data_IF_785919622271
#
_entry.id   IF_785919622271
#
_cell.length_a   1.000
_cell.length_b   1.000
_cell.length_c   1.000
_cell.angle_alpha   90.00
_cell.angle_beta   90.00
_cell.angle_gamma   90.00
#
_symmetry.space_group_name_H-M   'P 1'
#
loop_
_entity.id
_entity.type
_entity.pdbx_description
1 polymer ?
#
# COMPACT_ATOMS: atom_id res chain seq x y z
N UNK A 1 27.57 41.19 -8.80
CA UNK A 1 26.52 39.92 -8.65
C UNK A 1 25.26 40.50 -8.90
N UNK A 2 24.89 40.42 -10.35
CA UNK A 2 23.47 40.97 -10.01
C UNK A 2 22.43 39.65 -9.25
N UNK A 3 21.43 40.85 -8.06
CA UNK A 3 20.88 39.78 -7.07
C UNK A 3 19.56 39.28 -7.71
N UNK A 4 19.21 39.73 -9.21
CA UNK A 4 17.87 38.99 -9.64
C UNK A 4 19.34 37.54 -10.40
N UNK A 5 20.00 37.30 -11.01
CA UNK A 5 20.57 35.90 -11.04
C UNK A 5 20.77 35.40 -9.82
N UNK A 6 20.99 35.90 -8.94
CA UNK A 6 21.20 34.59 -7.76
C UNK A 6 20.02 34.25 -7.02
N UNK A 7 19.41 35.13 -7.44
CA UNK A 7 17.56 34.55 -6.90
C UNK A 7 17.13 33.78 -8.00
N UNK A 8 17.14 33.66 -9.42
CA UNK A 8 17.02 32.97 -9.99
C UNK A 8 17.80 31.58 -9.96
N UNK A 9 18.94 31.30 -9.75
CA UNK A 9 19.65 30.35 -9.12
C UNK A 9 19.27 29.43 -7.85
N UNK A 10 19.42 30.67 -6.69
CA UNK A 10 18.49 29.81 -5.75
C UNK A 10 17.08 28.93 -6.20
N UNK A 11 16.21 29.82 -6.67
CA UNK A 11 15.09 29.19 -7.06
C UNK A 11 14.82 27.85 -7.44
N UNK A 12 15.64 27.90 -8.60
CA UNK A 12 15.97 26.34 -9.68
C UNK A 12 16.35 25.55 -8.57
N UNK A 13 17.35 25.88 -7.94
CA UNK A 13 18.02 24.76 -7.08
C UNK A 13 16.70 24.07 -6.01
N UNK A 14 16.28 25.06 -5.19
CA UNK A 14 14.98 24.95 -4.59
C UNK A 14 13.90 24.19 -4.74
N UNK A 15 13.26 24.48 -6.05
CA UNK A 15 11.82 23.59 -6.63
C UNK A 15 11.89 22.45 -6.65
N UNK A 16 12.60 21.70 -6.95
CA UNK A 16 12.83 19.71 -7.26
C UNK A 16 12.53 19.36 -5.66
N UNK A 17 13.60 19.76 -5.00
CA UNK A 17 13.55 19.64 -3.24
C UNK A 17 12.55 19.90 -2.40
N UNK A 18 12.20 21.18 -2.80
CA UNK A 18 10.59 21.64 -2.12
C UNK A 18 9.36 20.62 -2.83
N UNK A 19 9.26 19.96 -3.41
CA UNK A 19 7.94 18.89 -4.34
C UNK A 19 8.37 17.35 -3.69
N UNK A 20 9.51 17.62 -3.56
CA UNK A 20 9.90 15.90 -3.26
C UNK A 20 9.52 16.25 -1.67
N UNK A 21 9.93 17.26 -1.07
CA UNK A 21 9.98 17.43 0.40
C UNK A 21 8.16 17.29 0.78
N UNK A 22 7.16 18.32 -0.22
CA UNK A 22 6.18 18.19 0.07
C UNK A 22 5.32 16.77 -0.19
N UNK A 23 6.21 15.94 -1.13
CA UNK A 23 5.23 14.64 -1.40
C UNK A 23 5.75 13.50 -0.23
N UNK A 24 6.65 13.67 0.05
CA UNK A 24 7.12 13.08 1.49
C UNK A 24 6.65 13.50 3.12
N UNK A 25 5.88 14.54 3.17
CA UNK A 25 5.23 14.97 3.99
C UNK A 25 3.60 14.60 4.01
N UNK A 26 3.02 13.97 2.66
CA UNK A 26 2.01 13.52 2.55
C UNK A 26 1.86 11.59 1.76
N UNK A 27 3.08 11.18 2.13
CA UNK A 27 3.25 9.98 1.90
C UNK A 27 3.32 9.20 2.56
N UNK A 28 3.77 9.44 4.14
CA UNK A 28 3.70 8.86 5.77
C UNK A 28 3.65 10.08 6.80
N UNK A 29 3.28 9.89 7.58
CA UNK A 29 2.46 10.89 9.46
C UNK A 29 3.98 11.09 9.37
N UNK A 30 4.34 12.03 9.42
CA UNK A 30 5.85 13.04 10.09
C UNK A 30 5.21 13.39 11.93
N UNK A 31 6.14 13.34 12.71
CA UNK A 31 6.47 13.41 13.76
C UNK A 31 6.22 15.27 14.32
N UNK A 32 7.19 15.90 13.24
CA UNK A 32 7.28 17.46 13.15
C UNK A 32 7.11 17.71 12.04
N UNK A 33 5.92 18.07 11.19
CA UNK A 33 5.58 18.31 10.19
C UNK A 33 6.44 20.18 9.47
N UNK A 34 6.57 20.65 10.18
CA UNK A 34 6.93 22.19 10.28
C UNK A 34 8.28 22.14 10.12
N UNK A 35 8.84 21.64 11.52
CA UNK A 35 10.16 21.53 11.86
C UNK A 35 11.01 20.43 10.26
N UNK A 36 10.50 19.69 9.79
CA UNK A 36 11.04 18.81 8.73
C UNK A 36 10.63 20.12 7.42
N UNK A 37 9.87 20.54 7.00
CA UNK A 37 10.13 21.41 6.09
C UNK A 37 11.22 22.57 6.23
N UNK A 38 11.07 23.47 7.45
CA UNK A 38 12.28 24.12 7.48
C UNK A 38 13.60 23.64 8.07
N UNK A 39 13.91 22.57 7.77
CA UNK A 39 14.87 21.90 7.91
C UNK A 39 15.56 21.93 6.00
N UNK A 40 14.57 21.06 5.43
CA UNK A 40 14.52 21.26 4.19
C UNK A 40 14.61 22.76 3.42
N UNK A 41 14.00 23.34 3.65
CA UNK A 41 14.18 24.98 3.14
C UNK A 41 15.58 25.38 3.52
N UNK A 42 16.13 25.42 4.71
CA UNK A 42 17.23 25.72 5.06
C UNK A 42 18.35 24.86 4.09
N UNK A 43 18.18 23.67 4.21
CA UNK A 43 19.22 22.16 3.42
C UNK A 43 19.34 22.93 1.73
N UNK A 44 18.38 22.84 1.75
CA UNK A 44 18.64 22.97 0.07
C UNK A 44 19.38 24.67 -0.91
N UNK A 45 19.64 25.81 0.14
CA UNK A 45 20.14 27.02 -0.40
C UNK A 45 21.51 26.62 0.44
N UNK A 46 21.47 26.13 1.60
CA UNK A 46 22.92 25.26 1.70
C UNK A 46 23.65 24.48 0.68
N UNK A 47 22.86 23.75 0.46
CA UNK A 47 23.51 22.42 -0.46
C UNK A 47 23.88 23.70 -1.80
N UNK A 48 22.91 24.55 -2.45
CA UNK A 48 23.41 25.60 -3.75
C UNK A 48 24.65 25.98 -2.89
N UNK A 49 24.61 26.59 -2.14
CA UNK A 49 25.77 27.09 -1.74
C UNK A 49 27.02 26.50 -1.74
N UNK A 50 27.01 25.44 -1.55
CA UNK A 50 28.01 24.30 -1.05
C UNK A 50 28.58 23.89 -2.12
N UNK A 51 26.99 22.79 -3.18
CA UNK A 51 27.78 22.98 -4.21
C UNK A 51 28.35 24.37 -5.43
N UNK A 52 27.92 25.36 -5.73
CA UNK A 52 28.56 26.77 -6.09
C UNK A 52 30.05 26.97 -6.23
N UNK A 53 30.32 26.50 -4.27
CA UNK A 53 31.34 27.26 -4.12
C UNK A 53 32.70 26.26 -3.46
N UNK A 54 31.95 24.75 -3.58
CA UNK A 54 32.55 23.88 -2.85
C UNK A 54 33.18 22.49 -3.71
N UNK A 55 32.51 22.43 -4.95
CA UNK A 55 32.87 21.56 -6.03
C UNK A 55 34.56 20.68 -6.29
N UNK A 56 35.29 21.42 -5.49
CA UNK A 56 36.60 21.02 -4.90
C UNK A 56 36.08 19.69 -4.39
N UNK A 57 35.35 19.59 -3.32
CA UNK A 57 35.23 18.71 -2.58
C UNK A 57 33.97 18.04 -2.38
N UNK A 58 33.73 16.91 -3.60
CA UNK A 58 32.94 16.26 -4.32
C UNK A 58 32.04 14.77 -2.96
N UNK A 59 33.06 14.55 -2.17
CA UNK A 59 32.20 14.06 -1.02
C UNK A 59 31.39 14.62 0.11
N UNK A 60 31.99 15.95 0.05
CA UNK A 60 31.56 16.71 0.95
C UNK A 60 30.10 17.21 0.41
N UNK A 61 29.72 17.17 -0.61
CA UNK A 61 28.68 17.25 -0.95
C UNK A 61 27.55 16.35 -0.81
N UNK A 62 28.17 14.85 -1.44
CA UNK A 62 27.79 13.41 -1.61
C UNK A 62 26.78 13.15 -0.13
N UNK A 63 27.69 13.69 1.05
CA UNK A 63 27.96 13.45 2.18
C UNK A 63 26.04 14.58 2.56
N UNK A 64 26.23 15.41 2.17
CA UNK A 64 25.02 16.53 2.71
C UNK A 64 23.70 16.27 1.33
N UNK A 65 23.90 15.79 0.52
CA UNK A 65 23.35 14.83 -0.24
C UNK A 65 22.41 13.80 0.26
N UNK A 66 23.15 13.04 1.02
CA UNK A 66 22.72 11.66 1.47
C UNK A 66 21.44 11.89 2.80
N UNK A 67 22.13 13.48 3.40
CA UNK A 67 22.00 13.24 4.77
C UNK A 67 20.10 14.08 4.44
N UNK A 68 20.26 14.91 4.07
CA UNK A 68 19.01 15.65 3.58
C UNK A 68 18.25 14.85 2.83
N UNK A 69 18.48 14.16 1.59
CA UNK A 69 17.47 13.14 1.18
C UNK A 69 17.05 12.00 1.80
N UNK A 70 17.79 11.01 2.50
CA UNK A 70 18.08 9.76 2.58
C UNK A 70 17.90 9.91 4.27
N UNK A 71 18.66 10.51 5.23
CA UNK A 71 18.44 10.37 6.55
C UNK A 71 17.21 11.14 7.05
N UNK A 72 16.92 12.32 6.42
CA UNK A 72 16.26 13.33 7.01
C UNK A 72 14.75 13.31 7.33
N UNK A 73 13.88 12.35 5.90
CA UNK A 73 13.02 11.74 5.86
C UNK A 73 12.55 10.58 6.84
N UNK A 74 13.82 9.35 7.23
CA UNK A 74 13.70 8.84 7.67
C UNK A 74 13.34 9.33 9.24
N UNK A 75 13.87 9.98 9.50
CA UNK A 75 14.42 10.66 11.04
C UNK A 75 12.74 10.94 11.46
N UNK A 76 12.09 12.25 10.42
CA UNK A 76 10.67 12.52 10.96
C UNK A 76 9.54 11.45 10.67
N UNK A 77 9.61 10.99 9.87
CA UNK A 77 8.22 9.07 9.81
C UNK A 77 8.33 9.14 10.58
N UNK A 78 6.91 8.54 11.00
CA UNK A 78 6.57 6.93 11.76
C UNK A 78 5.92 5.96 11.00
N UNK A 79 6.52 4.38 11.68
CA UNK A 79 6.29 3.69 11.48
C UNK A 79 7.42 2.53 11.42
N UNK A 80 7.13 1.57 10.66
CA UNK A 80 8.52 0.39 10.46
C UNK A 80 9.45 0.79 9.57
N UNK A 81 10.72 0.52 9.61
CA UNK A 81 11.81 1.02 9.36
C UNK A 81 11.56 0.99 7.19
N UNK A 82 10.80 -0.67 7.49
CA UNK A 82 10.41 -1.24 6.08
C UNK A 82 9.63 0.31 5.04
N UNK A 83 8.48 0.22 5.83
CA UNK A 83 7.32 1.70 5.30
C UNK A 83 8.72 2.59 4.76
N UNK A 84 9.22 3.02 5.55
CA UNK A 84 9.94 4.54 5.72
C UNK A 84 11.20 4.35 4.29
N UNK A 85 11.85 3.12 4.08
CA UNK A 85 12.62 2.87 3.50
C UNK A 85 11.81 2.73 1.78
N UNK A 86 10.29 2.19 1.67
CA UNK A 86 10.11 2.18 0.64
C UNK A 86 9.26 3.44 0.18
N UNK A 87 9.13 3.86 1.15
CA UNK A 87 8.55 5.71 0.84
C UNK A 87 9.15 6.39 0.40
N UNK A 88 10.62 6.38 0.64
CA UNK A 88 11.70 7.03 0.34
C UNK A 88 11.92 6.43 -1.31
N UNK A 89 12.30 5.17 -1.55
CA UNK A 89 12.55 5.09 -2.42
C UNK A 89 11.65 5.23 -4.07
N UNK A 90 10.29 4.95 -3.47
CA UNK A 90 9.44 5.77 -4.46
C UNK A 90 9.03 7.27 -4.72
N UNK A 91 9.57 8.19 -3.90
CA UNK A 91 9.86 9.41 -4.01
C UNK A 91 10.79 9.62 -4.83
N UNK A 92 12.42 8.92 -4.57
CA UNK A 92 13.18 9.23 -5.83
C UNK A 92 13.40 8.25 -6.50
N UNK A 93 12.30 7.59 -7.27
CA UNK A 93 12.23 6.55 -8.22
C UNK A 93 11.36 7.57 -9.09
N UNK A 94 10.30 8.33 -8.50
CA UNK A 94 9.65 9.40 -9.18
C UNK A 94 10.53 10.38 -9.71
N UNK A 95 11.36 11.20 -8.70
CA UNK A 95 12.31 12.13 -9.37
C UNK A 95 13.02 12.07 -10.58
N UNK A 96 14.11 11.21 -10.18
CA UNK A 96 14.61 10.55 -11.27
C UNK A 96 14.13 10.19 -12.46
N UNK A 97 13.07 9.69 -12.75
CA UNK A 97 12.45 9.58 -13.66
C UNK A 97 11.81 10.83 -14.09
N UNK A 98 11.27 12.21 -13.84
CA UNK A 98 11.29 13.04 -13.98
C UNK A 98 12.38 13.93 -14.44
N UNK A 99 13.42 14.39 -14.16
CA UNK A 99 14.71 14.38 -14.50
C UNK A 99 15.05 13.90 -15.45
N UNK A 100 15.12 12.89 -15.73
CA UNK A 100 15.61 12.43 -16.92
C UNK A 100 14.72 12.68 -18.51
N UNK A 101 13.76 12.61 -18.05
CA UNK A 101 12.66 13.12 -19.20
C UNK A 101 12.72 14.71 -19.49
N UNK A 102 12.85 15.18 -18.47
CA UNK A 102 13.00 16.83 -18.67
C UNK A 102 14.65 16.95 -19.61
N UNK A 103 15.24 16.41 -18.67
CA UNK A 103 16.76 16.14 -19.97
C UNK A 103 16.33 15.91 -21.07
N UNK A 104 15.89 15.21 -21.71
CA UNK A 104 15.38 14.49 -23.44
C UNK A 104 15.08 15.67 -23.75
N UNK A 105 14.34 16.65 -23.03
CA UNK A 105 13.88 18.02 -24.04
C UNK A 105 15.07 18.69 -23.95
N UNK A 106 16.09 18.94 -23.28
CA UNK A 106 16.68 20.28 -23.27
C UNK A 106 16.76 20.65 -24.43
N UNK A 107 17.56 19.77 -25.15
CA UNK A 107 18.25 20.33 -27.08
C UNK A 107 16.75 20.52 -27.70
N UNK A 108 15.87 20.45 -27.76
CA UNK A 108 14.29 20.87 -27.88
C UNK A 108 14.16 21.95 -27.15
N UNK A 109 14.61 22.43 -26.54
CA UNK A 109 13.88 23.55 -25.71
C UNK A 109 14.95 24.89 -25.67
N UNK A 110 16.45 24.15 -25.63
CA UNK A 110 17.02 25.24 -25.75
C UNK A 110 18.00 25.17 -27.32
N UNK A 111 17.93 24.47 -27.89
CA UNK A 111 18.31 24.19 -29.57
C UNK A 111 20.25 23.89 -29.60
N UNK A 112 20.51 23.47 -28.14
CA UNK A 112 21.79 23.28 -28.04
C UNK A 112 22.25 22.05 -26.67
N UNK A 113 23.07 21.23 -26.97
CA UNK A 113 23.46 19.98 -26.41
C UNK A 113 23.54 20.86 -24.46
N UNK A 114 23.26 19.68 -23.65
CA UNK A 114 23.49 20.58 -21.99
C UNK A 114 24.78 20.53 -21.78
N UNK A 115 25.01 21.54 -21.19
CA UNK A 115 26.59 22.04 -20.74
C UNK A 115 27.07 21.10 -19.67
N UNK A 116 28.33 20.87 -19.57
CA UNK A 116 29.54 20.25 -19.31
C UNK A 116 29.93 20.56 -17.54
N UNK A 117 29.53 22.25 -17.29
CA UNK A 117 29.44 23.38 -16.57
C UNK A 117 28.36 23.75 -16.54
N UNK A 118 27.98 23.55 -14.63
CA UNK A 118 26.30 24.24 -14.18
C UNK A 118 26.50 25.98 -14.52
N UNK A 119 27.85 26.29 -14.13
CA UNK A 119 27.57 27.73 -14.60
C UNK A 119 27.36 28.11 -16.02
N UNK A 120 27.79 27.34 -16.95
CA UNK A 120 26.88 27.49 -18.25
C UNK A 120 25.67 27.41 -18.60
N UNK A 121 25.30 26.59 -17.93
CA UNK A 121 24.06 26.15 -17.46
C UNK A 121 23.38 27.49 -16.93
N UNK A 122 23.26 27.85 -15.32
CA UNK A 122 22.89 29.15 -14.75
C UNK A 122 22.77 30.13 -16.23
N UNK A 123 23.78 30.41 -17.00
CA UNK A 123 24.34 31.65 -17.79
C UNK A 123 23.22 31.66 -19.08
N UNK A 124 23.02 30.07 -19.48
CA UNK A 124 21.94 29.99 -20.54
C UNK A 124 20.39 30.51 -19.85
N UNK A 125 19.58 29.93 -18.44
CA UNK A 125 18.57 30.24 -18.07
C UNK A 125 18.35 31.70 -17.70
N UNK A 126 19.53 32.78 -17.48
CA UNK A 126 20.27 34.28 -17.00
C UNK A 126 19.32 34.71 -18.53
N UNK A 127 20.05 34.37 -19.70
CA UNK A 127 19.63 34.88 -20.81
C UNK A 127 18.62 35.03 -21.45
N UNK A 128 18.06 33.84 -21.39
CA UNK A 128 16.39 33.56 -21.93
C UNK A 128 15.28 32.59 -20.86
N UNK A 129 14.96 33.88 -20.20
CA UNK A 129 13.78 33.53 -18.99
C UNK A 129 12.60 33.19 -19.18
N UNK A 130 12.61 32.77 -20.89
CA UNK A 130 10.95 32.51 -21.36
C UNK A 130 11.09 30.85 -21.36
N UNK A 131 12.77 30.24 -22.00
CA UNK A 131 13.04 28.94 -22.02
C UNK A 131 13.08 28.64 -20.73
N UNK A 132 13.64 28.78 -19.54
CA UNK A 132 13.64 28.53 -18.12
C UNK A 132 12.56 28.41 -17.82
N UNK A 133 11.44 29.64 -17.60
CA UNK A 133 10.38 29.45 -17.56
C UNK A 133 9.71 28.00 -17.95
N UNK A 134 9.79 27.51 -19.39
CA UNK A 134 9.02 26.38 -20.00
C UNK A 134 9.62 25.26 -19.09
N UNK A 135 10.98 25.14 -18.53
CA UNK A 135 11.83 24.29 -18.85
C UNK A 135 11.32 23.56 -17.28
N UNK A 136 10.87 24.63 -16.15
CA UNK A 136 10.66 24.41 -15.00
C UNK A 136 9.47 24.52 -15.27
N UNK A 137 8.38 24.72 -15.80
CA UNK A 137 6.81 24.24 -15.26
C UNK A 137 6.78 22.73 -16.13
N UNK A 138 7.85 22.31 -17.16
CA UNK A 138 7.84 20.90 -17.39
C UNK A 138 8.43 20.09 -15.77
N UNK A 139 9.31 20.19 -15.49
CA UNK A 139 9.88 19.66 -14.46
C UNK A 139 9.07 19.64 -13.14
N UNK A 140 8.39 20.49 -12.57
CA UNK A 140 7.35 20.45 -11.54
C UNK A 140 5.91 19.56 -12.39
N UNK A 141 5.43 19.74 -13.65
CA UNK A 141 4.18 19.34 -13.74
C UNK A 141 4.40 18.03 -14.02
N UNK A 142 5.90 17.53 -14.41
CA UNK A 142 5.91 16.41 -14.58
C UNK A 142 6.26 15.36 -13.48
N UNK A 143 7.32 16.15 -12.05
CA UNK A 143 7.19 15.53 -11.04
C UNK A 143 5.71 15.39 -10.31
N UNK A 144 5.22 16.63 -10.64
CA UNK A 144 3.49 16.14 -9.58
C UNK A 144 2.89 14.75 -10.30
N UNK A 145 2.64 14.60 -11.72
CA UNK A 145 1.92 14.02 -12.09
C UNK A 145 2.71 12.52 -11.78
N UNK A 146 3.77 12.24 -11.60
CA UNK A 146 4.74 11.43 -10.94
C UNK A 146 4.35 10.83 -9.49
N UNK A 147 4.33 12.22 -8.79
CA UNK A 147 4.16 11.87 -7.22
C UNK A 147 2.92 12.11 -6.83
N UNK A 148 1.97 12.29 -7.27
CA UNK A 148 0.71 12.75 -6.66
C UNK A 148 -0.17 10.99 -6.92
N UNK A 149 -0.16 10.25 -8.11
CA UNK A 149 -0.45 8.89 -8.00
C UNK A 149 0.43 7.95 -7.46
N UNK A 150 1.60 8.48 -7.57
CA UNK A 150 2.29 7.46 -6.42
C UNK A 150 1.73 7.72 -4.55
N UNK A 151 2.03 8.91 -4.56
CA UNK A 151 1.61 9.12 -3.20
C UNK A 151 0.10 8.07 -2.65
N UNK A 152 -0.74 8.26 -3.27
CA UNK A 152 -1.78 7.72 -3.38
C UNK A 152 -1.84 6.18 -3.55
N UNK A 153 -1.31 5.89 -4.30
CA UNK A 153 -0.75 4.35 -4.20
C UNK A 153 -0.39 3.78 -3.18
N UNK A 154 0.75 4.40 -2.38
CA UNK A 154 1.52 3.98 -1.40
C UNK A 154 0.40 3.94 -0.24
N UNK A 155 0.11 5.12 -0.04
CA UNK A 155 -0.98 5.22 0.91
C UNK A 155 -2.31 4.21 1.03
N UNK A 156 -2.25 3.79 -0.18
CA UNK A 156 -3.47 2.87 -0.09
C UNK A 156 -3.21 1.41 0.33
N UNK A 157 -2.02 1.15 -0.20
CA UNK A 157 -1.09 0.04 -0.06
C UNK A 157 -0.71 -0.11 1.47
N UNK A 158 -0.07 0.97 2.07
CA UNK A 158 0.54 0.86 3.46
C UNK A 158 -0.46 0.74 4.19
N UNK A 159 -1.58 1.08 4.36
CA UNK A 159 -2.43 1.16 5.16
C UNK A 159 -3.07 -0.77 5.20
N UNK A 160 -2.57 -1.05 4.37
CA UNK A 160 -3.74 -2.62 4.15
C UNK A 160 -2.72 -3.69 4.12
N UNK A 161 -1.46 -3.28 3.79
CA UNK A 161 0.08 -4.59 4.09
C UNK A 161 0.70 -4.67 5.63
N UNK A 162 -0.27 -5.45 6.37
CA UNK A 162 0.39 -5.85 7.63
C UNK A 162 1.17 -7.11 7.62
N UNK A 163 1.33 -7.75 6.35
CA UNK A 163 2.20 -8.94 6.34
C UNK A 163 3.61 -8.65 6.10
N UNK A 164 4.86 -8.73 6.73
CA UNK A 164 5.69 -9.09 6.61
C UNK A 164 6.31 -9.43 5.63
N UNK A 165 6.08 -10.35 5.02
CA UNK A 165 7.61 -11.73 3.85
C UNK A 165 6.83 -10.43 2.70
N UNK A 166 5.68 -10.00 2.43
CA UNK A 166 5.09 -9.57 0.78
C UNK A 166 5.87 -7.86 1.24
N UNK A 167 5.73 -7.62 2.40
CA UNK A 167 6.27 -6.58 2.57
C UNK A 167 8.31 -6.09 1.99
N UNK A 168 8.96 -6.97 2.84
CA UNK A 168 10.15 -7.15 2.27
C UNK A 168 10.63 -7.71 0.89
N UNK A 169 10.46 -8.39 -0.12
CA UNK A 169 10.36 -8.65 -1.33
C UNK A 169 10.23 -6.91 -1.97
N UNK A 170 9.09 -6.47 -1.58
CA UNK A 170 8.67 -5.24 -1.95
C UNK A 170 9.88 -4.20 -2.16
N UNK A 171 10.39 -4.11 -1.08
CA UNK A 171 11.18 -3.16 -0.89
C UNK A 171 12.51 -3.67 -1.53
N UNK A 172 13.05 -4.90 -1.49
CA UNK A 172 14.07 -5.44 -2.00
C UNK A 172 14.26 -5.14 -3.51
N UNK A 173 12.71 -5.27 -4.15
CA UNK A 173 12.73 -5.12 -5.74
C UNK A 173 12.84 -3.16 -5.47
N UNK A 174 12.39 -2.49 -5.23
CA UNK A 174 12.70 -0.59 -4.98
C UNK A 174 13.89 -0.59 -4.79
N UNK A 175 14.66 -1.30 -4.06
CA UNK A 175 16.27 -0.88 -3.69
C UNK A 175 16.94 -1.17 -4.96
N UNK A 176 16.32 -2.86 -5.54
CA UNK A 176 17.21 -3.33 -6.68
C UNK A 176 16.91 -2.44 -8.22
N UNK A 177 15.86 -1.26 -7.74
CA UNK A 177 15.36 -0.64 -8.92
C UNK A 177 16.08 0.52 -9.04
N UNK A 178 16.12 1.31 -7.86
CA UNK A 178 17.12 2.28 -7.48
C UNK A 178 18.65 2.30 -7.98
N UNK A 179 19.68 1.08 -7.46
CA UNK A 179 20.56 0.72 -7.32
C UNK A 179 20.86 0.66 -9.19
N UNK A 180 19.85 0.11 -9.96
CA UNK A 180 20.17 -0.09 -11.32
C UNK A 180 19.51 1.55 -11.85
N UNK A 181 18.63 2.32 -11.79
CA UNK A 181 18.26 3.85 -11.77
C UNK A 181 19.78 4.64 -11.57
N UNK A 182 20.76 4.28 -10.21
CA UNK A 182 21.95 5.22 -10.28
C UNK A 182 22.82 4.88 -11.08
N UNK A 183 22.69 3.62 -12.30
CA UNK A 183 23.81 3.60 -12.99
C UNK A 183 23.55 4.50 -14.18
N UNK A 184 22.12 4.56 -14.88
CA UNK A 184 22.11 6.00 -15.70
C UNK A 184 22.17 6.78 -15.17
N UNK A 185 22.12 7.46 -13.77
CA UNK A 185 22.71 8.50 -13.39
C UNK A 185 24.03 8.56 -13.54
N UNK A 186 25.08 7.88 -13.31
CA UNK A 186 26.69 7.70 -13.54
C UNK A 186 26.79 7.87 -14.56
N UNK A 187 25.88 7.13 -15.37
CA UNK A 187 26.58 7.22 -16.89
C UNK A 187 26.01 8.90 -17.65
N UNK A 188 24.82 9.46 -17.34
CA UNK A 188 24.95 10.96 -17.00
C UNK A 188 25.76 11.99 -16.97
N UNK A 189 26.51 11.55 -16.06
CA UNK A 189 27.88 12.37 -15.97
C UNK A 189 28.81 12.92 -17.09
N UNK A 190 28.70 11.99 -17.83
CA UNK A 190 29.47 12.03 -19.36
C UNK A 190 28.55 12.96 -20.07
N UNK A 191 28.82 13.56 -21.21
CA UNK A 191 28.01 14.01 -22.13
C UNK A 191 27.95 13.26 -23.28
N UNK A 192 26.90 12.85 -22.87
CA UNK A 192 25.74 11.70 -23.53
C UNK A 192 24.64 12.46 -24.87
N UNK A 193 24.96 12.15 -25.97
CA UNK A 193 23.89 12.18 -26.84
C UNK A 193 22.20 12.40 -26.62
N UNK A 194 21.65 13.28 -26.98
CA UNK A 194 20.04 13.24 -26.72
C UNK A 194 19.36 12.15 -26.96
N UNK A 195 19.54 11.03 -27.62
CA UNK A 195 19.61 9.69 -27.92
C UNK A 195 19.63 8.67 -27.08
N UNK A 196 20.90 8.97 -26.04
CA UNK A 196 21.51 8.27 -25.26
C UNK A 196 20.22 8.33 -24.06
N UNK A 197 20.32 9.77 -23.66
CA UNK A 197 19.35 10.53 -22.73
C UNK A 197 17.73 9.32 -22.86
N UNK A 198 17.25 9.96 -24.19
CA UNK A 198 15.83 9.49 -24.29
C UNK A 198 15.61 7.90 -23.68
N UNK A 199 16.74 6.64 -24.39
CA UNK A 199 16.52 5.61 -24.21
C UNK A 199 16.58 5.35 -22.58
N UNK A 200 17.49 6.38 -21.85
CA UNK A 200 17.76 6.10 -20.49
C UNK A 200 16.41 6.32 -19.81
N UNK A 201 15.57 7.52 -20.20
CA UNK A 201 14.67 8.03 -19.93
C UNK A 201 13.18 6.47 -19.44
N UNK A 202 13.89 5.87 -21.07
CA UNK A 202 12.37 4.84 -21.23
C UNK A 202 12.83 3.74 -20.16
N UNK A 203 14.54 3.63 -19.91
CA UNK A 203 14.75 2.31 -18.94
C UNK A 203 13.97 2.84 -17.71
N UNK A 204 14.16 3.90 -17.61
CA UNK A 204 13.58 4.50 -15.74
C UNK A 204 12.21 4.57 -15.67
N UNK A 205 11.61 4.38 -16.75
CA UNK A 205 10.06 4.69 -16.85
C UNK A 205 9.59 3.09 -16.87
N UNK A 206 10.83 2.26 -17.79
CA UNK A 206 10.31 0.74 -17.54
C UNK A 206 10.41 0.58 -16.15
N UNK A 207 11.44 1.00 -15.07
CA UNK A 207 11.46 0.43 -14.34
C UNK A 207 10.40 0.90 -13.30
N UNK A 208 9.82 1.98 -12.97
CA UNK A 208 9.01 2.76 -12.31
C UNK A 208 7.82 2.33 -12.75
N UNK A 209 7.19 1.80 -13.85
CA UNK A 209 5.83 1.40 -13.95
C UNK A 209 6.10 -0.74 -13.65
N UNK A 210 7.45 -1.08 -13.63
CA UNK A 210 7.49 -2.39 -13.38
C UNK A 210 7.16 -2.10 -11.33
N UNK A 211 7.88 -1.12 -10.86
CA UNK A 211 7.57 -0.64 -9.58
C UNK A 211 6.26 -0.38 -8.98
N UNK A 212 5.46 0.17 -9.45
CA UNK A 212 3.84 0.38 -9.19
C UNK A 212 3.30 -1.05 -9.75
N UNK A 213 3.88 -1.46 -10.81
CA UNK A 213 3.17 -3.22 -11.11
C UNK A 213 3.12 -3.82 -9.87
N UNK A 214 4.00 -3.98 -9.53
CA UNK A 214 4.50 -4.69 -8.33
C UNK A 214 3.58 -4.03 -6.88
N UNK A 215 3.57 -2.81 -6.53
CA UNK A 215 2.56 -2.37 -5.63
C UNK A 215 1.34 -2.49 -6.14
N UNK A 216 0.56 -2.92 -7.63
CA UNK A 216 -0.75 -3.39 -7.62
C UNK A 216 -0.94 -4.60 -7.89
N UNK A 217 0.09 -5.74 -8.16
CA UNK A 217 0.50 -6.90 -7.86
C UNK A 217 0.13 -7.40 -6.81
N UNK A 218 0.89 -6.89 -5.29
CA UNK A 218 1.02 -6.88 -4.01
C UNK A 218 -0.63 -6.93 -3.52
N UNK A 219 -0.94 -5.97 -3.99
CA UNK A 219 -2.07 -5.04 -3.54
C UNK A 219 -3.30 -6.22 -4.01
N UNK A 220 -3.26 -6.94 -5.05
CA UNK A 220 -4.42 -7.74 -5.44
C UNK A 220 -4.62 -9.45 -4.84
N UNK A 221 -2.76 -9.62 -4.55
CA UNK A 221 -2.17 -10.87 -4.08
C UNK A 221 -3.02 -10.80 -2.39
N UNK A 222 -2.82 -9.82 -1.89
CA UNK A 222 -3.17 -9.58 -0.53
C UNK A 222 -4.76 -9.45 -0.26
N UNK A 223 -5.53 -9.23 -1.33
CA UNK A 223 -7.20 -8.77 -1.25
C UNK A 223 -7.67 -10.40 -1.59
N UNK A 224 -7.26 -10.64 -2.28
CA UNK A 224 -7.53 -12.80 -2.47
C UNK A 224 -6.82 -13.82 -1.38
N UNK A 225 -5.58 -13.14 -0.47
CA UNK A 225 -5.64 -13.66 0.40
C UNK A 225 -6.45 -13.90 1.66
N UNK A 226 -7.24 -12.85 1.63
CA UNK A 226 -7.88 -11.95 2.60
C UNK A 226 -9.48 -12.65 2.32
N UNK A 227 -10.10 -12.71 0.80
CA UNK A 227 -11.41 -13.25 0.25
C UNK A 227 -10.58 -14.74 0.97
N UNK A 228 -9.56 -15.41 0.60
CA UNK A 228 -9.74 -16.82 0.97
C UNK A 228 -9.96 -16.96 2.54
N UNK A 229 -9.30 -16.37 3.45
CA UNK A 229 -9.24 -16.45 4.78
C UNK A 229 -11.10 -16.01 5.09
N UNK A 230 -11.44 -14.94 4.68
CA UNK A 230 -12.74 -15.32 5.24
C UNK A 230 -13.46 -16.48 4.75
N UNK A 231 -13.24 -16.69 3.51
CA UNK A 231 -14.18 -18.05 3.23
C UNK A 231 -13.38 -18.90 3.78
N UNK A 232 -12.87 -19.32 4.52
CA UNK A 232 -12.16 -20.47 5.48
C UNK A 232 -13.03 -20.09 6.91
N UNK A 233 -13.21 -19.18 7.22
CA UNK A 233 -14.05 -18.76 8.57
C UNK A 233 -15.60 -18.99 8.16
N UNK A 234 -15.78 -19.00 7.04
CA UNK A 234 -16.83 -19.20 6.76
C UNK A 234 -17.88 -20.63 6.33
N UNK A 235 -16.77 -21.34 5.65
CA UNK A 235 -17.03 -22.31 5.99
C UNK A 235 -17.11 -23.23 7.72
N UNK A 236 -15.86 -22.69 8.46
CA UNK A 236 -15.91 -23.41 9.45
C UNK A 236 -17.31 -23.11 10.15
N UNK A 237 -18.03 -22.02 9.81
CA UNK A 237 -19.35 -21.38 10.28
C UNK A 237 -20.10 -22.62 9.65
N UNK A 238 -20.46 -22.72 8.74
CA UNK A 238 -21.67 -23.10 8.20
C UNK A 238 -21.29 -24.66 8.61
N UNK A 239 -20.18 -25.46 9.38
CA UNK A 239 -20.17 -26.61 9.50
C UNK A 239 -20.53 -26.75 10.86
N UNK A 240 -20.60 -25.73 11.35
CA UNK A 240 -20.99 -25.17 12.75
C UNK A 240 -22.47 -25.53 12.77
N UNK A 241 -23.11 -24.63 12.26
CA UNK A 241 -24.44 -24.17 11.64
C UNK A 241 -25.21 -25.76 11.18
N UNK A 242 -24.31 -26.56 10.60
CA UNK A 242 -25.51 -27.98 9.66
C UNK A 242 -25.09 -28.73 10.79
N UNK A 243 -24.54 -28.57 11.62
CA UNK A 243 -24.34 -29.61 12.90
C UNK A 243 -25.17 -29.34 14.24
N UNK A 244 -25.54 -27.81 14.35
CA UNK A 244 -26.68 -27.33 15.38
C UNK A 244 -28.07 -27.53 14.70
N UNK A 245 -28.31 -27.81 13.19
CA UNK A 245 -29.33 -28.12 12.48
C UNK A 245 -29.81 -29.53 12.84
N UNK A 246 -28.77 -30.18 12.34
CA UNK A 246 -28.74 -31.43 12.53
C UNK A 246 -29.13 -32.51 13.48
N UNK A 247 -28.82 -31.93 14.79
CA UNK A 247 -29.49 -31.99 16.18
C UNK A 247 -30.46 -31.76 16.30
N UNK A 248 -31.02 -30.57 15.98
CA UNK A 248 -32.06 -30.20 16.39
C UNK A 248 -33.49 -31.03 15.12
N UNK A 249 -32.77 -31.66 14.23
CA UNK A 249 -33.63 -32.39 13.21
C UNK A 249 -34.18 -33.57 14.23
N UNK A 250 -32.91 -34.30 14.38
CA UNK A 250 -32.98 -35.58 15.08
C UNK A 250 -34.01 -35.34 16.67
N UNK A 251 -33.47 -34.43 17.29
CA UNK A 251 -34.94 -34.04 18.10
C UNK A 251 -36.13 -34.07 17.57
N UNK A 252 -36.56 -33.25 16.24
CA UNK A 252 -37.75 -33.36 16.10
C UNK A 252 -38.41 -34.55 15.38
N UNK A 253 -37.62 -35.25 14.90
CA UNK A 253 -37.53 -36.62 14.20
C UNK A 253 -37.87 -37.55 15.46
N UNK A 254 -37.29 -37.89 16.51
CA UNK A 254 -37.54 -38.37 17.52
C UNK A 254 -39.14 -37.98 18.28
N UNK A 255 -39.42 -36.61 18.65
CA UNK A 255 -40.81 -35.96 18.76
C UNK A 255 -41.81 -36.61 17.49
N UNK A 256 -41.54 -36.46 16.96
CA UNK A 256 -42.54 -37.54 15.75
C UNK A 256 -42.78 -38.76 15.63
N UNK A 257 -41.68 -39.43 16.51
CA UNK A 257 -42.06 -41.22 16.37
C UNK A 257 -42.56 -41.22 17.57
N UNK A 258 -42.43 -40.50 18.81
CA UNK A 258 -43.13 -41.18 20.15
C UNK A 258 -44.93 -40.19 20.43
N UNK A 259 -44.78 -39.15 18.88
CA UNK A 259 -46.43 -38.93 18.70
C UNK A 259 -46.61 -39.77 18.28
N UNK A 260 -46.08 -40.23 17.02
CA UNK A 260 -46.46 -41.28 16.65
C UNK A 260 -46.87 -42.53 17.13
N UNK A 261 -46.10 -43.38 18.11
CA UNK A 261 -46.09 -44.39 18.89
C UNK A 261 -47.23 -44.38 20.09
N UNK A 262 -47.97 -42.98 20.62
CA UNK A 262 -48.82 -42.73 21.52
C UNK A 262 -50.04 -42.81 20.82
N UNK A 263 -49.81 -41.89 19.27
CA UNK A 263 -51.30 -42.53 18.16
C UNK A 263 -51.57 -43.87 18.16
N UNK A 264 -50.86 -44.61 18.10
CA UNK A 264 -51.13 -46.05 17.69
C UNK A 264 -51.53 -46.58 18.65
N UNK A 265 -51.11 -46.18 20.08
CA UNK A 265 -51.82 -47.08 21.30
C UNK A 265 -52.82 -46.51 22.01
N UNK A 266 -52.99 -45.28 21.58
CA UNK A 266 -54.22 -44.41 21.89
C UNK A 266 -55.48 -45.14 21.00
N UNK A 267 -54.87 -45.10 19.72
CA UNK A 267 -55.76 -46.17 18.64
C UNK A 267 -56.54 -47.59 18.65
N UNK A 268 -55.37 -48.35 19.67
CA UNK A 268 -55.63 -49.81 19.97
C UNK A 268 -56.34 -49.59 20.99
N UNK A 269 -56.46 -48.94 22.18
CA UNK A 269 -56.77 -48.53 23.55
C UNK A 269 -58.27 -48.10 22.91
N UNK A 270 -58.54 -47.49 21.82
CA UNK A 270 -59.83 -47.08 21.49
C UNK A 270 -60.74 -48.50 20.65
N UNK A 271 -59.81 -49.29 20.03
CA UNK A 271 -60.65 -50.41 19.21
C UNK A 271 -60.70 -51.49 20.73
N UNK A 272 -60.49 -51.77 21.63
CA UNK A 272 -60.26 -52.53 22.76
C UNK A 272 -61.92 -52.08 23.44
N UNK A 273 -61.67 -50.86 23.61
CA UNK A 273 -63.36 -50.45 24.17
C UNK A 273 -64.68 -50.69 23.67
N UNK A 274 -64.09 -50.48 22.00
CA UNK A 274 -64.93 -50.61 21.21
C UNK A 274 -65.91 -52.59 20.98
N UNK A 275 -64.67 -52.92 21.31
CA UNK A 275 -64.98 -54.48 21.73
C UNK A 275 -65.50 -54.95 22.89
N UNK A 276 -65.86 -54.07 23.83
CA UNK A 276 -66.54 -54.12 25.21
C UNK A 276 -65.34 -55.01 26.04
N UNK A 277 -63.95 -54.93 25.73
CA UNK A 277 -63.25 -55.44 26.49
C UNK A 277 -62.86 -53.88 27.35
N UNK A 278 -64.05 -53.29 28.31
CA UNK A 278 -63.17 -51.84 28.71
C UNK A 278 -62.59 -52.00 29.88
N UNK A 279 -61.84 -53.44 30.80
CA UNK A 279 -61.43 -53.32 31.59
C UNK A 279 -59.73 -53.28 30.99
N UNK A 280 -59.71 -54.28 30.06
CA UNK A 280 -58.45 -54.17 28.78
C UNK A 280 -57.78 -52.81 28.33
N UNK A 281 -58.76 -52.33 28.03
CA UNK A 281 -58.51 -50.74 27.82
C UNK A 281 -58.14 -49.97 28.71
N UNK A 282 -59.07 -50.00 29.81
CA UNK A 282 -58.81 -49.29 31.04
C UNK A 282 -57.06 -49.22 31.57
N UNK A 283 -56.39 -51.23 31.63
CA UNK A 283 -55.41 -51.38 31.99
C UNK A 283 -54.04 -50.73 31.21
N UNK A 284 -54.39 -50.93 29.92
CA UNK A 284 -53.62 -49.83 28.79
C UNK A 284 -53.63 -49.30 29.66
N UNK A 285 -54.15 -48.33 29.31
CA UNK A 285 -54.36 -46.52 29.64
C UNK A 285 -53.87 -46.22 30.72
N UNK A 286 -53.79 -47.31 32.12
CA UNK A 286 -53.06 -46.92 33.22
C UNK A 286 -51.71 -47.44 32.93
N UNK A 287 -51.81 -48.30 32.07
CA UNK A 287 -49.88 -48.79 32.03
C UNK A 287 -48.96 -47.44 30.82
N UNK A 288 -49.67 -46.82 29.83
CA UNK A 288 -49.01 -45.62 29.24
C UNK A 288 -48.93 -44.38 30.13
N UNK A 289 -50.05 -44.22 31.03
CA UNK A 289 -50.08 -43.13 32.21
C UNK A 289 -48.91 -43.15 33.12
N UNK A 290 -48.58 -44.43 33.66
CA UNK A 290 -47.09 -44.37 34.40
C UNK A 290 -46.16 -44.35 33.39
N UNK A 291 -46.08 -45.29 32.48
CA UNK A 291 -44.80 -44.62 31.25
C UNK A 291 -44.24 -43.46 31.17
N UNK A 292 -45.61 -42.86 30.22
CA UNK A 292 -45.09 -40.97 30.29
C UNK A 292 -44.83 -40.48 31.83
N UNK A 293 -45.33 -40.55 32.57
CA UNK A 293 -44.72 -40.15 34.19
C UNK A 293 -43.66 -40.38 34.32
N UNK A 294 -42.92 -41.95 33.81
CA UNK A 294 -41.19 -42.06 33.92
C UNK A 294 -40.47 -41.88 33.38
N UNK A 295 -41.19 -41.13 31.79
CA UNK A 295 -40.28 -40.63 31.14
C UNK A 295 -39.75 -39.10 30.85
N UNK A 296 -40.94 -38.12 31.47
CA UNK A 296 -40.43 -36.78 31.62
C UNK A 296 -39.31 -36.54 32.42
N UNK A 297 -38.52 -37.33 32.84
CA UNK A 297 -37.57 -37.33 33.97
C UNK A 297 -36.34 -37.94 33.17
N UNK A 298 -36.12 -37.23 31.93
CA UNK A 298 -34.25 -36.98 31.40
C UNK A 298 -33.60 -36.09 32.02
N UNK A 299 -33.00 -36.34 33.15
CA UNK A 299 -32.15 -35.40 33.68
C UNK A 299 -31.84 -34.44 33.12
N UNK A 300 -31.93 -32.95 33.42
CA UNK A 300 -31.42 -31.53 32.54
C UNK A 300 -29.30 -31.59 32.62
N UNK A 301 -29.51 -31.53 31.08
CA UNK A 301 -27.58 -31.71 31.19
C UNK A 301 -27.20 -30.32 32.36
N UNK A 302 -26.64 -30.86 32.78
CA UNK A 302 -25.24 -30.42 33.78
C UNK A 302 -24.98 -28.87 32.58
N UNK A 303 -24.99 -28.10 32.50
CA UNK A 303 -24.33 -26.92 32.28
C UNK A 303 -24.12 -26.30 33.27
#
# INVERSE_FOLDING_TARGET
MDSIAVLIDVIDLCIEPWIMALAATQILPMRRRGLFLALELIGTPLWAFVFGTVLSWFWVGLLVCGILEFVLPLLFWRGSPFRKVSALFVIQLCSIVAGAVVWTCWEAIFGMPIPEDSTAEFALYRSDLGKWLIYEILDIGLSAILLIPAVVLFRRWAWRTADTRGSVVFAGLLVAQLLMASVPMICMARSLGTGAYAVIALILLVYLVVGIGAIVASWHWEVAARAQRRSEELARQRVAYLEEYENAQAQVRAVAHLRHDLRNEMAAARALQERGRAEEARRLLCAMAERVSTEEMPEGGSL
#
